data_IF_730321681100
#
_entry.id   IF_730321681100
#
_cell.length_a   1.000
_cell.length_b   1.000
_cell.length_c   1.000
_cell.angle_alpha   90.00
_cell.angle_beta   90.00
_cell.angle_gamma   90.00
#
_symmetry.space_group_name_H-M   'P 1'
#
loop_
_entity.id
_entity.type
_entity.pdbx_description
1 polymer ?
#
# COMPACT_ATOMS: atom_id res chain seq x y z
N UNK A 1 -37.74 16.09 55.90
CA UNK A 1 -36.86 14.61 55.28
C UNK A 1 -37.56 13.46 55.10
N UNK A 2 -39.07 13.10 55.21
CA UNK A 2 -39.60 12.20 54.67
C UNK A 2 -39.02 12.23 53.05
N UNK A 3 -39.23 13.23 52.66
CA UNK A 3 -38.69 13.05 50.17
C UNK A 3 -37.20 12.58 50.30
N UNK A 4 -36.36 13.21 51.46
CA UNK A 4 -34.67 13.03 51.17
C UNK A 4 -34.29 11.42 51.41
N UNK A 5 -35.09 10.70 52.80
CA UNK A 5 -35.51 9.56 52.90
C UNK A 5 -35.40 8.37 51.41
N UNK A 6 -37.25 8.67 51.19
CA UNK A 6 -37.59 8.26 49.89
C UNK A 6 -36.73 8.15 48.64
N UNK A 7 -35.95 9.12 48.33
CA UNK A 7 -34.75 9.65 47.52
C UNK A 7 -33.64 8.55 47.47
N UNK A 8 -33.39 9.16 48.82
CA UNK A 8 -31.98 7.86 48.67
C UNK A 8 -32.48 6.48 48.48
N UNK A 9 -33.54 6.12 49.06
CA UNK A 9 -33.86 4.81 49.17
C UNK A 9 -34.67 4.27 47.86
N UNK A 10 -34.88 4.97 46.67
CA UNK A 10 -35.79 4.87 45.45
C UNK A 10 -34.08 4.52 44.53
N UNK A 11 -33.18 5.79 44.97
CA UNK A 11 -31.68 5.45 43.89
C UNK A 11 -30.99 4.39 44.43
N UNK A 12 -31.40 4.36 45.94
CA UNK A 12 -30.67 3.22 46.06
C UNK A 12 -31.32 1.34 45.45
N UNK A 13 -32.51 1.54 45.65
CA UNK A 13 -32.82 -0.05 44.78
C UNK A 13 -32.48 0.44 43.38
N UNK A 14 -32.84 1.41 42.42
CA UNK A 14 -32.20 1.15 41.22
C UNK A 14 -30.85 0.67 40.83
N UNK A 15 -30.13 1.39 41.93
CA UNK A 15 -28.40 1.15 41.81
C UNK A 15 -28.08 0.31 42.06
N UNK A 16 -29.05 -0.82 43.28
CA UNK A 16 -28.62 -2.33 43.59
C UNK A 16 -28.83 -2.95 42.52
N UNK A 17 -29.91 -3.12 41.85
CA UNK A 17 -30.12 -3.69 40.63
C UNK A 17 -29.64 -3.40 39.18
N UNK A 18 -28.45 -2.42 39.03
CA UNK A 18 -27.84 -2.25 37.81
C UNK A 18 -26.48 -2.29 38.43
N UNK A 19 -26.25 -2.15 38.89
CA UNK A 19 -24.60 -2.07 39.36
C UNK A 19 -23.95 -2.29 40.87
N UNK A 20 -24.82 -3.35 41.55
CA UNK A 20 -25.19 -4.33 42.29
C UNK A 20 -25.09 -3.79 43.96
N UNK A 21 -24.64 -4.02 45.37
CA UNK A 21 -25.18 -3.86 46.56
C UNK A 21 -24.32 -2.66 46.98
N UNK A 22 -22.80 -2.95 46.53
CA UNK A 22 -21.41 -2.26 47.09
C UNK A 22 -21.90 -0.83 46.55
N UNK A 23 -22.34 -0.62 45.19
CA UNK A 23 -22.61 0.19 44.11
C UNK A 23 -23.58 1.26 44.83
N UNK A 24 -24.30 0.18 45.57
CA UNK A 24 -25.48 1.24 46.15
C UNK A 24 -25.75 1.84 47.27
N UNK A 25 -24.23 1.00 48.37
CA UNK A 25 -24.57 1.56 49.40
C UNK A 25 -23.48 2.80 49.28
N UNK A 26 -23.32 3.17 48.70
CA UNK A 26 -22.21 4.45 48.44
C UNK A 26 -23.22 5.82 48.24
N UNK A 27 -24.90 5.55 47.94
CA UNK A 27 -25.39 6.49 47.09
C UNK A 27 -25.76 7.69 48.40
N UNK A 28 -25.71 7.51 49.60
CA UNK A 28 -25.47 8.55 50.95
C UNK A 28 -24.99 9.72 50.28
N UNK A 29 -23.57 8.54 50.38
CA UNK A 29 -22.51 9.72 50.37
C UNK A 29 -22.12 10.44 49.23
N UNK A 30 -22.84 9.89 47.61
CA UNK A 30 -22.81 10.45 46.20
C UNK A 30 -23.86 11.65 46.29
N UNK A 31 -24.90 11.52 46.85
CA UNK A 31 -25.84 12.48 46.78
C UNK A 31 -25.55 14.05 47.52
N UNK A 32 -24.75 13.56 48.91
CA UNK A 32 -23.92 14.71 50.14
C UNK A 32 -22.84 15.33 48.84
N UNK A 33 -22.13 14.91 48.47
CA UNK A 33 -21.11 14.94 47.41
C UNK A 33 -21.63 15.70 46.45
N UNK A 34 -22.46 15.27 46.03
CA UNK A 34 -22.93 15.77 44.57
C UNK A 34 -23.57 16.92 44.84
N UNK A 35 -24.12 17.43 46.03
CA UNK A 35 -25.13 18.60 46.44
C UNK A 35 -24.25 20.03 46.72
N UNK A 36 -22.80 19.28 47.41
CA UNK A 36 -21.42 20.05 47.79
C UNK A 36 -21.01 20.82 46.69
N UNK A 37 -20.90 19.93 45.69
CA UNK A 37 -20.14 20.25 44.35
C UNK A 37 -21.35 21.02 43.34
N UNK A 38 -22.89 20.83 43.17
CA UNK A 38 -23.87 21.50 42.52
C UNK A 38 -23.86 22.75 43.40
N UNK A 39 -23.73 23.10 44.78
CA UNK A 39 -23.76 24.60 45.60
C UNK A 39 -22.00 25.35 44.84
N UNK A 40 -21.50 24.70 44.82
CA UNK A 40 -19.70 25.21 44.48
C UNK A 40 -20.39 25.58 43.33
N UNK A 41 -20.48 25.10 42.13
CA UNK A 41 -21.03 25.38 40.75
C UNK A 41 -21.83 26.68 40.67
N UNK A 42 -23.21 26.42 41.51
CA UNK A 42 -24.08 27.63 41.48
C UNK A 42 -23.26 28.85 42.16
N UNK A 43 -22.84 28.64 43.22
CA UNK A 43 -21.96 30.23 43.99
C UNK A 43 -20.84 30.68 42.86
N UNK A 44 -20.02 29.85 42.21
CA UNK A 44 -19.00 30.46 41.50
C UNK A 44 -19.63 31.08 40.39
N UNK A 45 -20.79 30.22 39.52
CA UNK A 45 -21.35 30.94 38.48
C UNK A 45 -22.41 32.10 38.91
N UNK A 46 -22.42 32.09 39.76
CA UNK A 46 -23.19 33.51 40.28
C UNK A 46 -22.02 34.50 40.53
N UNK A 47 -20.79 34.09 41.22
CA UNK A 47 -19.92 35.06 41.49
C UNK A 47 -19.37 35.76 39.99
N UNK A 48 -19.25 34.60 38.60
CA UNK A 48 -18.65 35.27 37.67
C UNK A 48 -20.21 36.29 36.96
N UNK A 49 -21.09 35.73 37.11
CA UNK A 49 -22.71 36.81 36.88
C UNK A 49 -22.34 38.17 37.50
N UNK A 50 -22.04 38.33 38.67
CA UNK A 50 -21.74 39.37 39.28
C UNK A 50 -21.04 40.34 38.43
N UNK A 51 -19.72 39.44 38.72
CA UNK A 51 -18.52 40.05 38.29
C UNK A 51 -18.92 40.90 36.53
N UNK A 52 -19.51 39.95 35.76
CA UNK A 52 -20.04 40.05 34.79
C UNK A 52 -20.74 41.47 34.39
N UNK A 53 -22.29 41.47 35.59
CA UNK A 53 -22.71 42.93 35.57
C UNK A 53 -21.90 44.12 35.44
N UNK A 54 -20.91 43.62 36.49
CA UNK A 54 -20.01 44.72 37.33
C UNK A 54 -18.88 45.33 36.05
N UNK A 55 -18.26 44.66 35.38
CA UNK A 55 -17.07 45.01 33.98
C UNK A 55 -17.53 45.10 33.15
N UNK A 56 -18.52 44.80 32.87
CA UNK A 56 -19.54 44.43 30.90
C UNK A 56 -18.83 43.92 30.46
N UNK A 57 -18.26 42.81 30.86
CA UNK A 57 -17.27 41.97 29.89
C UNK A 57 -18.06 40.96 29.72
N UNK A 58 -18.17 40.46 28.61
CA UNK A 58 -18.39 39.09 28.15
C UNK A 58 -17.70 38.08 28.72
N UNK A 59 -18.62 36.98 29.48
CA UNK A 59 -17.71 36.14 30.43
C UNK A 59 -16.97 34.96 28.94
N UNK A 60 -15.26 34.59 29.44
CA UNK A 60 -15.05 34.15 28.30
C UNK A 60 -15.60 32.67 29.13
N UNK A 61 -16.72 31.98 27.33
CA UNK A 61 -16.98 30.37 27.53
C UNK A 61 -15.72 29.44 28.50
N UNK A 62 -15.50 29.09 29.09
CA UNK A 62 -14.86 27.83 29.32
C UNK A 62 -15.04 27.24 29.25
N UNK A 63 -15.10 26.56 27.88
CA UNK A 63 -15.41 25.46 26.72
C UNK A 63 -14.05 24.35 28.11
N UNK A 64 -14.73 23.22 28.48
CA UNK A 64 -13.77 22.20 28.71
C UNK A 64 -12.96 21.40 28.02
N UNK A 65 -11.79 21.76 27.63
CA UNK A 65 -10.91 21.29 26.25
C UNK A 65 -11.09 19.70 26.94
N UNK A 66 -12.40 18.84 26.46
CA UNK A 66 -12.25 17.71 25.77
C UNK A 66 -11.27 17.25 24.94
N UNK A 67 -9.94 17.54 25.24
CA UNK A 67 -8.92 16.40 24.54
C UNK A 67 -9.72 14.82 24.94
N UNK A 68 -10.33 14.61 23.73
CA UNK A 68 -10.73 13.01 23.03
C UNK A 68 -9.20 12.94 22.66
N UNK A 69 -8.76 11.74 23.43
CA UNK A 69 -7.48 11.40 23.45
C UNK A 69 -7.56 10.09 21.96
N UNK A 70 -7.56 11.14 20.78
CA UNK A 70 -7.46 10.96 19.47
C UNK A 70 -6.04 9.94 19.26
N UNK A 71 -5.03 10.51 19.62
CA UNK A 71 -3.79 9.72 20.13
C UNK A 71 -3.72 8.80 20.79
N UNK A 72 -4.61 8.37 21.70
CA UNK A 72 -4.29 7.02 22.69
C UNK A 72 -5.49 6.02 21.88
N UNK A 73 -5.77 6.41 21.03
CA UNK A 73 -6.25 4.95 20.48
C UNK A 73 -5.15 4.42 19.30
N UNK A 74 -4.15 3.59 20.46
CA UNK A 74 -3.31 3.32 20.23
C UNK A 74 -3.67 1.93 19.36
N UNK A 75 -3.01 2.00 18.20
CA UNK A 75 -3.29 0.89 16.80
C UNK A 75 -3.96 0.14 17.47
N UNK A 76 -5.59 0.07 17.69
CA UNK A 76 -6.61 -1.17 17.92
C UNK A 76 -6.26 -1.30 15.93
N UNK A 77 -5.15 -2.65 16.20
CA UNK A 77 -5.31 -3.34 14.63
C UNK A 77 -6.87 -3.56 14.41
N UNK A 78 -7.31 -2.56 13.72
CA UNK A 78 -8.54 -2.91 13.21
C UNK A 78 -8.71 -4.08 12.61
N UNK A 79 -10.05 -5.41 13.49
CA UNK A 79 -9.29 -6.48 12.66
C UNK A 79 -10.17 -6.40 11.05
N UNK A 80 -10.12 -7.44 10.78
CA UNK A 80 -10.41 -7.22 9.13
C UNK A 80 -11.51 -6.96 9.04
N UNK A 81 -12.25 -7.69 9.70
CA UNK A 81 -13.61 -7.79 10.00
C UNK A 81 -14.35 -6.57 10.07
N UNK A 82 -14.04 -5.86 10.71
CA UNK A 82 -14.27 -4.42 11.48
C UNK A 82 -13.98 -3.56 10.34
N UNK A 83 -12.78 -3.96 9.54
CA UNK A 83 -11.91 -3.12 8.37
C UNK A 83 -13.14 -3.00 6.99
N UNK A 84 -13.44 -4.09 6.93
CA UNK A 84 -14.59 -4.53 6.28
C UNK A 84 -15.86 -3.70 5.93
N UNK A 85 -16.37 -4.22 7.49
CA UNK A 85 -17.44 -3.20 7.96
C UNK A 85 -17.45 -1.86 7.63
N UNK A 86 -16.64 -1.29 8.37
CA UNK A 86 -15.79 0.24 8.05
C UNK A 86 -16.32 1.05 6.86
N UNK A 87 -15.45 -0.06 6.13
CA UNK A 87 -15.91 0.13 4.56
C UNK A 87 -16.66 0.14 3.90
N UNK A 88 -17.75 -0.56 4.05
CA UNK A 88 -19.37 -0.95 3.68
C UNK A 88 -19.20 -1.78 2.61
N UNK A 89 -17.76 -2.81 3.09
CA UNK A 89 -17.58 -3.65 2.00
C UNK A 89 -18.29 -4.98 2.27
N UNK A 90 -18.29 -5.48 3.60
CA UNK A 90 -19.41 -6.61 3.98
C UNK A 90 -20.55 -5.94 5.10
N UNK A 91 -21.68 -6.59 5.20
CA UNK A 91 -22.79 -6.24 6.50
C UNK A 91 -22.06 -6.77 7.79
N UNK A 92 -23.11 -6.17 8.78
CA UNK A 92 -22.94 -7.20 10.18
C UNK A 92 -23.31 -8.49 10.11
N UNK A 93 -24.31 -8.68 9.19
CA UNK A 93 -24.99 -10.37 9.28
C UNK A 93 -23.88 -11.18 8.58
N UNK A 94 -23.44 -10.90 7.32
CA UNK A 94 -22.34 -11.46 6.69
C UNK A 94 -20.91 -11.38 7.34
N UNK A 95 -20.69 -10.27 8.38
CA UNK A 95 -19.42 -11.31 9.02
C UNK A 95 -19.82 -11.60 10.26
N UNK A 96 -20.72 -12.05 10.75
CA UNK A 96 -21.20 -12.88 11.76
C UNK A 96 -21.65 -14.41 11.36
N UNK A 97 -21.79 -14.24 10.01
CA UNK A 97 -22.27 -15.66 9.33
C UNK A 97 -20.59 -16.34 8.79
N UNK A 98 -19.43 -15.34 8.08
CA UNK A 98 -18.47 -15.99 8.62
C UNK A 98 -17.58 -16.47 9.59
N UNK A 99 -18.13 -15.27 10.96
CA UNK A 99 -16.91 -15.80 12.31
C UNK A 99 -17.73 -17.19 12.61
N UNK A 100 -18.73 -17.24 12.67
CA UNK A 100 -19.71 -18.78 13.18
C UNK A 100 -18.94 -19.88 12.20
N UNK A 101 -18.69 -19.72 10.59
CA UNK A 101 -17.81 -20.38 10.07
C UNK A 101 -16.40 -20.94 10.49
N UNK A 102 -15.87 -20.03 10.50
CA UNK A 102 -14.02 -19.71 10.96
C UNK A 102 -14.29 -20.10 12.50
N UNK A 103 -15.42 -20.40 13.51
CA UNK A 103 -14.78 -20.93 14.69
C UNK A 103 -15.13 -22.50 14.10
N UNK A 104 -15.95 -23.12 13.54
CA UNK A 104 -15.86 -24.21 13.14
C UNK A 104 -14.74 -24.80 12.29
N UNK A 105 -14.16 -24.44 11.08
CA UNK A 105 -13.57 -24.80 10.22
C UNK A 105 -12.09 -24.65 10.55
N UNK A 106 -11.47 -23.55 11.77
CA UNK A 106 -10.17 -22.56 11.88
C UNK A 106 -9.95 -22.07 10.86
N UNK A 107 -10.83 -21.66 9.20
CA UNK A 107 -9.59 -21.22 8.67
C UNK A 107 -9.79 -19.37 8.85
N UNK A 108 -9.21 -19.08 7.75
CA UNK A 108 -8.61 -17.31 7.83
C UNK A 108 -9.89 -16.58 7.92
N UNK A 109 -10.31 -15.80 8.13
CA UNK A 109 -11.80 -15.12 8.01
C UNK A 109 -12.23 -14.50 6.61
N UNK A 110 -11.05 -13.79 6.15
CA UNK A 110 -10.70 -13.67 4.68
C UNK A 110 -11.17 -14.41 3.47
N UNK A 111 -10.33 -15.49 3.98
CA UNK A 111 -10.57 -16.71 3.11
C UNK A 111 -12.24 -17.19 2.88
N UNK A 112 -13.15 -17.40 3.79
CA UNK A 112 -14.32 -17.33 4.02
C UNK A 112 -15.43 -16.62 3.62
N UNK A 113 -14.78 -15.26 3.97
CA UNK A 113 -15.82 -14.42 2.98
C UNK A 113 -15.76 -14.11 1.33
N UNK A 114 -14.58 -14.85 0.81
CA UNK A 114 -14.60 -15.22 -0.56
C UNK A 114 -14.82 -16.48 -1.05
N UNK A 115 -14.65 -17.25 -0.21
CA UNK A 115 -15.34 -18.82 -0.45
C UNK A 115 -16.82 -18.36 -0.39
N UNK A 116 -17.61 -17.23 0.29
CA UNK A 116 -18.82 -17.36 0.73
C UNK A 116 -19.07 -16.24 -0.72
N UNK A 117 -18.34 -15.49 -1.56
CA UNK A 117 -18.48 -14.72 -2.62
C UNK A 117 -19.09 -13.19 -1.80
N UNK A 118 -18.84 -12.80 -0.64
CA UNK A 118 -19.13 -11.52 0.13
C UNK A 118 -18.10 -10.44 -0.22
N UNK A 119 -17.16 -10.53 -0.66
CA UNK A 119 -15.76 -9.73 -1.12
C UNK A 119 -14.72 -10.30 -1.98
N UNK A 120 -14.65 -9.55 -2.99
CA UNK A 120 -13.59 -10.14 -3.98
C UNK A 120 -12.13 -10.06 -3.28
N UNK A 121 -11.35 -10.85 -4.26
CA UNK A 121 -9.64 -10.62 -4.01
C UNK A 121 -8.92 -8.86 -3.70
N UNK A 122 -9.18 -8.56 -4.46
CA UNK A 122 -9.17 -6.65 -4.89
C UNK A 122 -9.28 -6.18 -3.66
N UNK A 123 -11.22 -6.63 -3.41
CA UNK A 123 -11.36 -6.05 -1.76
C UNK A 123 -10.67 -6.59 -0.53
N UNK A 124 -10.38 -8.14 -0.47
CA UNK A 124 -9.52 -8.41 0.75
C UNK A 124 -8.15 -8.07 0.91
N UNK A 125 -7.55 -7.92 -0.33
CA UNK A 125 -5.90 -7.22 -0.66
C UNK A 125 -5.95 -6.16 -0.12
N UNK A 126 -6.52 -5.24 -0.57
CA UNK A 126 -6.76 -3.83 -0.02
C UNK A 126 -6.89 -3.45 1.09
N UNK A 127 -7.84 -4.05 1.44
CA UNK A 127 -8.51 -4.15 3.16
C UNK A 127 -6.74 -4.85 4.21
N UNK A 128 -6.40 -5.59 3.84
CA UNK A 128 -5.37 -6.43 4.25
C UNK A 128 -3.83 -5.63 3.79
N UNK A 129 -3.62 -5.09 2.95
CA UNK A 129 -3.08 -3.90 2.76
C UNK A 129 -3.19 -2.87 3.58
N UNK A 130 -4.25 -1.93 3.37
CA UNK A 130 -4.10 -1.35 5.02
C UNK A 130 -4.00 -1.21 6.18
N UNK A 131 -4.19 -2.49 6.61
CA UNK A 131 -3.75 -3.05 7.97
C UNK A 131 -2.69 -3.05 8.15
N UNK A 132 -1.70 -3.41 7.27
CA UNK A 132 -0.70 -3.80 7.24
C UNK A 132 0.46 -2.26 7.08
N UNK A 133 -0.36 -1.03 6.77
CA UNK A 133 0.57 0.03 6.12
C UNK A 133 0.80 -0.36 5.11
N UNK A 134 0.46 -0.99 4.12
CA UNK A 134 0.85 -1.14 3.02
C UNK A 134 0.30 -0.55 2.11
N UNK A 135 0.64 -0.19 1.15
CA UNK A 135 -0.09 -0.12 -0.37
C UNK A 135 -0.81 -0.99 -1.18
N UNK A 136 -1.95 -1.02 -1.64
CA UNK A 136 -2.47 -1.81 -2.98
C UNK A 136 -2.43 -1.12 -4.37
N UNK A 137 -1.26 -2.21 -5.22
CA UNK A 137 -0.91 -1.96 -6.32
C UNK A 137 -1.12 -2.76 -7.30
N UNK A 138 -1.73 -1.92 -8.89
CA UNK A 138 -2.14 -2.68 -10.26
C UNK A 138 -0.64 -2.82 -10.62
N UNK A 139 -0.03 -3.78 -10.93
CA UNK A 139 0.81 -3.87 -11.72
C UNK A 139 1.01 -3.90 -13.03
N UNK A 140 1.33 -2.83 -13.71
CA UNK A 140 2.11 -2.38 -15.16
C UNK A 140 3.67 -3.36 -15.43
N UNK A 141 3.43 -4.10 -16.12
CA UNK A 141 4.77 -5.52 -16.37
C UNK A 141 5.27 -4.58 -17.44
N UNK A 142 4.88 -3.58 -18.27
CA UNK A 142 5.57 -2.64 -19.06
C UNK A 142 6.43 -1.36 -18.80
N UNK A 143 6.13 -1.22 -17.84
CA UNK A 143 6.33 0.44 -16.74
C UNK A 143 7.69 0.10 -16.05
N UNK A 144 7.91 -1.24 -15.50
CA UNK A 144 9.32 -1.36 -14.83
C UNK A 144 10.64 -1.45 -15.59
N UNK A 145 11.15 -0.71 -15.32
CA UNK A 145 12.50 -0.51 -15.31
C UNK A 145 13.29 -1.53 -16.15
N UNK A 146 14.00 -1.88 -17.24
CA UNK A 146 14.21 -3.07 -17.22
C UNK A 146 15.83 -3.37 -16.79
N UNK A 147 16.51 -2.70 -16.10
CA UNK A 147 17.52 -2.53 -15.40
C UNK A 147 17.26 -3.22 -14.21
N UNK A 148 16.32 -3.14 -13.36
CA UNK A 148 15.64 -3.21 -12.37
C UNK A 148 15.54 -5.03 -12.46
N UNK A 149 14.84 -5.08 -13.59
CA UNK A 149 14.44 -6.98 -14.24
C UNK A 149 15.75 -7.50 -14.40
N UNK A 150 17.05 -7.04 -14.46
CA UNK A 150 17.71 -7.66 -14.17
C UNK A 150 19.18 -7.93 -12.61
N UNK A 151 18.53 -7.05 -12.12
CA UNK A 151 18.57 -7.26 -10.87
C UNK A 151 18.32 -8.23 -10.27
N UNK A 152 17.08 -7.80 -10.04
CA UNK A 152 15.92 -9.07 -9.67
C UNK A 152 15.28 -10.08 -11.04
N UNK A 153 16.32 -10.95 -10.71
CA UNK A 153 16.10 -12.32 -12.00
C UNK A 153 14.73 -12.82 -11.58
N UNK A 154 14.26 -13.41 -12.76
CA UNK A 154 12.93 -14.52 -13.10
C UNK A 154 12.96 -15.70 -12.28
N UNK A 155 13.87 -15.96 -11.58
CA UNK A 155 14.66 -16.97 -10.67
C UNK A 155 14.11 -16.72 -9.40
N UNK A 156 14.13 -15.26 -8.73
CA UNK A 156 13.72 -14.95 -7.44
C UNK A 156 12.67 -14.66 -7.41
N UNK A 157 11.91 -14.40 -8.67
CA UNK A 157 10.29 -13.49 -8.79
C UNK A 157 9.87 -14.55 -8.75
N UNK A 158 9.57 -15.66 -8.98
CA UNK A 158 9.14 -17.10 -9.18
C UNK A 158 9.47 -17.74 -7.85
N UNK A 159 10.68 -17.99 -7.63
CA UNK A 159 10.90 -18.75 -6.43
C UNK A 159 10.31 -17.95 -4.87
N UNK A 160 9.73 -17.04 -4.86
CA UNK A 160 9.65 -15.87 -4.07
C UNK A 160 8.43 -15.68 -3.82
N UNK A 161 7.71 -15.64 -5.14
CA UNK A 161 6.46 -14.92 -5.87
C UNK A 161 5.86 -13.62 -5.62
N UNK A 162 7.22 -13.16 -5.67
CA UNK A 162 7.64 -11.57 -5.71
C UNK A 162 8.01 -10.56 -7.13
N UNK A 163 7.46 -9.53 -7.26
CA UNK A 163 7.64 -8.32 -8.46
C UNK A 163 8.09 -7.34 -8.49
N UNK A 164 9.23 -6.81 -8.39
CA UNK A 164 9.93 -5.40 -8.35
C UNK A 164 9.49 -4.77 -9.28
N UNK A 165 8.95 -3.15 -8.24
CA UNK A 165 8.16 -2.51 -9.00
C UNK A 165 9.15 -0.90 -9.95
N UNK A 166 9.76 -0.27 -8.55
CA UNK A 166 10.40 0.40 -8.53
C UNK A 166 11.74 0.46 -7.52
N UNK A 167 13.23 1.24 -7.49
CA UNK A 167 13.48 1.76 -7.26
C UNK A 167 13.91 3.05 -6.62
N UNK A 168 13.80 3.48 -5.64
CA UNK A 168 13.49 4.96 -5.35
C UNK A 168 14.02 5.04 -3.94
N UNK A 169 15.01 6.34 -3.65
CA UNK A 169 16.08 6.67 -2.94
C UNK A 169 17.12 5.30 -1.93
N UNK A 170 17.18 4.19 -2.59
CA UNK A 170 18.13 3.05 -2.35
C UNK A 170 16.97 2.04 -1.69
N UNK A 171 15.58 2.19 -2.18
CA UNK A 171 14.49 1.57 -1.41
C UNK A 171 14.20 0.71 -2.59
N UNK A 172 14.10 -0.60 -2.33
CA UNK A 172 13.28 -1.56 -3.41
C UNK A 172 12.00 -1.84 -2.84
N UNK A 173 11.10 -1.08 -3.95
CA UNK A 173 9.89 -1.86 -3.90
C UNK A 173 8.78 -2.70 -4.32
N UNK A 174 8.84 -3.58 -3.37
CA UNK A 174 8.31 -5.02 -4.13
C UNK A 174 6.78 -5.07 -4.13
N UNK A 175 6.17 -6.49 -5.18
CA UNK A 175 4.59 -6.54 -4.74
C UNK A 175 4.99 -7.46 -4.62
N UNK A 176 3.42 -8.09 -3.50
CA UNK A 176 3.59 -9.19 -3.14
C UNK A 176 2.25 -9.75 -3.04
N UNK A 177 1.61 -11.14 -3.15
CA UNK A 177 0.37 -11.74 -3.16
C UNK A 177 0.32 -12.17 -1.76
N UNK A 178 1.08 -11.82 -0.85
CA UNK A 178 0.59 -12.72 0.61
C UNK A 178 1.08 -11.81 2.28
N UNK A 179 0.42 -12.21 2.98
CA UNK A 179 0.76 -11.68 4.05
C UNK A 179 1.78 -12.03 5.03
N UNK A 180 1.68 -13.56 5.10
CA UNK A 180 2.77 -14.27 6.07
C UNK A 180 4.30 -14.42 5.40
N UNK A 181 5.19 -13.49 5.11
CA UNK A 181 6.13 -12.83 4.79
C UNK A 181 7.46 -13.69 5.60
N UNK A 182 6.90 -14.36 6.89
CA UNK A 182 8.72 -15.21 7.67
C UNK A 182 9.35 -14.15 7.73
N UNK A 183 10.82 -15.00 6.64
CA UNK A 183 11.92 -14.73 6.79
C UNK A 183 12.27 -14.36 5.64
N UNK A 184 11.11 -13.65 4.71
CA UNK A 184 11.70 -13.28 3.29
C UNK A 184 12.09 -11.85 3.50
N UNK A 185 11.66 -11.02 4.36
CA UNK A 185 12.18 -9.56 4.43
C UNK A 185 13.75 -9.49 4.54
N UNK A 186 14.45 -10.56 5.28
CA UNK A 186 15.89 -10.83 5.98
C UNK A 186 16.23 -11.25 4.78
N UNK A 187 15.73 -12.84 4.32
CA UNK A 187 16.79 -12.95 2.96
C UNK A 187 17.12 -11.75 1.96
N UNK A 188 15.44 -11.49 1.19
CA UNK A 188 15.71 -10.69 0.31
C UNK A 188 16.67 -9.30 0.54
N UNK A 189 16.58 -9.10 1.75
CA UNK A 189 17.40 -7.92 1.91
C UNK A 189 19.12 -8.28 2.12
N UNK A 190 19.80 -9.57 2.69
CA UNK A 190 20.80 -10.25 2.34
C UNK A 190 20.97 -10.57 1.04
N UNK A 191 20.19 -10.83 0.66
CA UNK A 191 20.95 -11.16 -1.02
C UNK A 191 21.49 -9.86 -1.36
N UNK A 192 20.22 -9.00 -1.66
CA UNK A 192 20.23 -7.68 -2.95
C UNK A 192 20.86 -6.53 -1.88
N UNK A 193 21.23 -6.93 -0.88
CA UNK A 193 21.65 -5.53 0.19
C UNK A 193 21.48 -3.96 -0.18
N UNK A 194 19.73 -3.94 -0.40
CA UNK A 194 19.18 -2.80 -0.57
C UNK A 194 17.94 -2.90 0.73
N UNK A 195 17.39 -1.49 1.23
CA UNK A 195 16.03 -1.92 2.14
C UNK A 195 14.75 -2.38 1.00
N UNK A 196 14.23 -2.76 1.70
CA UNK A 196 12.99 -3.83 0.57
C UNK A 196 11.75 -3.17 1.29
N UNK A 197 10.31 -2.68 0.89
CA UNK A 197 9.31 -2.00 0.93
C UNK A 197 8.41 -2.86 0.15
N UNK A 198 7.30 -3.45 0.82
CA UNK A 198 6.85 -4.36 0.35
C UNK A 198 5.28 -3.11 0.09
N UNK A 199 4.84 -4.03 -1.39
CA UNK A 199 3.61 -3.55 -1.59
C UNK A 199 2.28 -4.66 -2.27
N UNK A 200 1.37 -4.92 -1.73
CA UNK A 200 0.04 -5.99 -1.57
C UNK A 200 -0.55 -5.45 -3.63
N UNK A 201 -0.64 -6.96 -3.72
CA UNK A 201 -1.33 -7.03 -4.98
C UNK A 201 -2.23 -8.24 -4.93
N UNK A 202 -2.66 -8.55 -6.34
CA UNK A 202 -3.59 -9.93 -6.58
C UNK A 202 -2.81 -11.27 -6.96
N UNK A 203 -2.90 -12.29 -6.69
CA UNK A 203 -2.46 -13.56 -6.72
C UNK A 203 -2.42 -13.50 -8.47
N UNK A 204 -2.97 -13.10 -9.07
CA UNK A 204 -3.07 -12.75 -10.53
C UNK A 204 -2.25 -11.74 -10.99
N UNK A 205 -2.18 -10.50 -10.73
CA UNK A 205 -1.27 -9.52 -11.27
C UNK A 205 0.45 -9.99 -11.07
N UNK A 206 0.32 -10.80 -10.05
CA UNK A 206 2.15 -11.68 -9.40
C UNK A 206 2.29 -12.30 -11.01
N UNK A 207 1.32 -13.51 -11.24
CA UNK A 207 1.95 -14.42 -12.13
C UNK A 207 1.83 -13.50 -13.48
N UNK A 208 1.05 -12.52 -13.41
CA UNK A 208 0.91 -12.52 -14.52
C UNK A 208 2.31 -11.19 -14.96
N UNK A 209 2.60 -10.37 -14.07
CA UNK A 209 3.20 -9.53 -14.41
C UNK A 209 4.82 -10.44 -14.79
N UNK A 210 5.29 -11.44 -13.32
CA UNK A 210 6.15 -11.99 -13.71
C UNK A 210 6.08 -13.11 -15.41
N UNK A 211 5.27 -13.15 -16.00
CA UNK A 211 4.99 -13.81 -17.14
C UNK A 211 5.60 -12.55 -18.02
N UNK A 212 4.81 -11.94 -18.14
CA UNK A 212 4.99 -10.95 -18.92
C UNK A 212 6.30 -10.35 -18.95
N UNK A 213 6.60 -9.80 -17.68
CA UNK A 213 7.95 -8.35 -18.24
C UNK A 213 9.43 -9.67 -18.09
N UNK A 214 9.58 -10.82 -17.71
CA UNK A 214 10.69 -11.68 -18.02
C UNK A 214 10.59 -12.33 -19.33
N UNK A 215 9.65 -11.71 -20.33
CA UNK A 215 9.51 -12.61 -21.86
C UNK A 215 10.34 -12.19 -22.54
N UNK A 216 10.63 -13.15 -23.11
CA UNK A 216 12.15 -13.06 -24.51
C UNK A 216 11.56 -11.24 -25.17
N UNK A 217 10.79 -11.46 -25.46
CA UNK A 217 10.02 -10.25 -26.43
C UNK A 217 10.38 -8.63 -25.53
N UNK A 218 10.42 -8.88 -24.33
CA UNK A 218 10.22 -7.58 -23.67
C UNK A 218 11.69 -7.59 -23.24
N UNK A 219 12.26 -8.23 -22.78
CA UNK A 219 13.85 -8.40 -22.87
C UNK A 219 14.72 -7.90 -23.96
N UNK A 220 14.18 -8.76 -25.08
CA UNK A 220 14.86 -7.98 -26.26
C UNK A 220 14.90 -6.60 -26.65
N UNK A 221 13.28 -5.85 -26.67
CA UNK A 221 12.98 -4.40 -26.79
C UNK A 221 13.82 -3.76 -25.75
N UNK A 222 14.18 -4.37 -24.53
CA UNK A 222 15.17 -3.59 -22.98
C UNK A 222 16.26 -3.98 -23.47
N UNK A 223 16.65 -5.00 -24.15
CA UNK A 223 18.54 -5.29 -23.75
C UNK A 223 19.40 -4.80 -25.15
N UNK A 224 18.79 -4.02 -25.99
CA UNK A 224 19.29 -3.36 -27.14
C UNK A 224 18.92 -2.01 -26.39
N UNK A 225 20.28 -1.33 -26.00
CA UNK A 225 20.42 0.01 -26.43
C UNK A 225 19.44 0.74 -27.72
N UNK A 226 18.41 1.18 -27.48
CA UNK A 226 17.92 1.21 -29.01
C UNK A 226 19.17 2.15 -29.90
N UNK A 227 18.86 1.53 -31.11
CA UNK A 227 19.65 2.34 -32.37
C UNK A 227 19.65 3.65 -32.19
N UNK A 228 18.31 3.65 -31.75
CA UNK A 228 17.72 5.21 -31.85
C UNK A 228 18.14 6.00 -30.35
N UNK A 229 18.62 5.76 -29.61
CA UNK A 229 18.89 5.85 -28.17
C UNK A 229 20.09 6.47 -28.27
N UNK A 230 21.43 5.78 -29.14
CA UNK A 230 22.59 5.76 -29.38
C UNK A 230 22.47 7.03 -30.73
N UNK A 231 21.78 6.70 -32.08
CA UNK A 231 21.68 7.95 -32.69
C UNK A 231 21.48 9.04 -31.93
N UNK A 232 20.69 9.27 -31.27
CA UNK A 232 20.04 10.81 -30.85
C UNK A 232 21.05 11.07 -29.52
N UNK A 233 21.93 10.61 -29.17
CA UNK A 233 22.61 11.13 -27.82
C UNK A 233 24.16 11.42 -28.07
N UNK A 234 24.87 10.77 -29.54
CA UNK A 234 25.38 11.43 -31.02
C UNK A 234 25.34 12.40 -31.56
N UNK A 235 24.19 12.96 -31.44
CA UNK A 235 23.10 14.31 -32.02
C UNK A 235 23.52 13.57 -34.13
N UNK A 236 23.42 12.61 -33.94
CA UNK A 236 23.09 11.92 -35.57
C UNK A 236 21.40 11.90 -36.11
N UNK A 237 20.82 12.10 -34.78
CA UNK A 237 19.37 12.47 -35.35
C UNK A 237 18.74 12.62 -33.98
N UNK A 238 17.82 13.82 -34.06
CA UNK A 238 16.63 14.41 -33.91
C UNK A 238 15.44 13.75 -33.01
N UNK A 239 14.75 13.79 -32.06
CA UNK A 239 14.04 13.36 -31.07
C UNK A 239 12.92 13.11 -32.15
N UNK A 240 12.40 14.35 -33.40
CA UNK A 240 11.32 14.69 -33.84
C UNK A 240 11.40 13.48 -34.90
N UNK A 241 12.96 13.44 -35.85
CA UNK A 241 12.89 12.02 -36.80
C UNK A 241 13.07 10.53 -35.78
N UNK A 242 13.30 10.86 -34.74
CA UNK A 242 12.99 9.07 -34.25
C UNK A 242 11.93 9.47 -33.83
N UNK A 243 10.50 9.57 -33.61
CA UNK A 243 9.29 9.78 -33.52
C UNK A 243 8.86 9.08 -35.16
N UNK A 244 9.29 10.00 -35.93
CA UNK A 244 8.71 9.95 -36.98
C UNK A 244 9.64 8.37 -38.00
N UNK A 245 10.49 7.93 -37.54
CA UNK A 245 10.89 6.69 -38.16
C UNK A 245 10.03 5.75 -37.18
N UNK A 246 10.01 5.75 -35.78
CA UNK A 246 9.40 4.66 -34.44
C UNK A 246 7.84 4.48 -35.41
N UNK A 247 6.92 5.52 -36.13
CA UNK A 247 5.66 5.40 -36.35
C UNK A 247 5.56 5.18 -37.50
N UNK A 248 6.60 5.31 -38.08
CA UNK A 248 6.49 4.30 -39.47
C UNK A 248 7.05 2.96 -39.67
N UNK A 249 7.92 2.46 -38.69
CA UNK A 249 8.14 1.27 -37.92
C UNK A 249 6.79 0.67 -37.46
N UNK A 250 5.97 1.33 -36.71
CA UNK A 250 4.64 0.28 -36.31
C UNK A 250 3.43 0.02 -37.56
N UNK A 251 4.03 1.34 -38.56
CA UNK A 251 2.97 0.85 -39.61
C UNK A 251 3.30 -0.47 -40.64
N UNK A 252 4.75 -0.35 -40.70
CA UNK A 252 5.43 -1.11 -42.23
C UNK A 252 5.97 -2.37 -41.73
N UNK A 253 6.44 -2.21 -40.72
CA UNK A 253 7.16 -3.44 -39.87
C UNK A 253 8.76 -3.34 -40.30
N UNK A 254 9.07 -2.64 -41.07
CA UNK A 254 10.41 -2.28 -41.71
C UNK A 254 11.50 -2.15 -39.85
N UNK A 255 12.78 -2.16 -40.36
CA UNK A 255 14.11 -2.28 -39.24
C UNK A 255 14.15 -0.80 -39.55
N UNK A 256 14.37 -0.17 -38.25
CA UNK A 256 14.44 1.16 -37.49
C UNK A 256 15.78 1.49 -37.92
N UNK A 257 16.66 0.73 -38.47
CA UNK A 257 17.93 1.48 -38.97
C UNK A 257 17.38 1.48 -40.93
N UNK A 258 16.77 0.61 -41.39
CA UNK A 258 16.71 1.09 -42.97
C UNK A 258 15.42 2.07 -43.01
N UNK A 259 14.47 2.10 -42.14
CA UNK A 259 13.69 3.25 -42.15
C UNK A 259 14.61 4.58 -42.32
N UNK A 260 15.85 4.73 -41.19
CA UNK A 260 16.58 5.90 -41.21
C UNK A 260 17.42 5.87 -42.35
N UNK A 261 17.85 5.08 -43.07
CA UNK A 261 18.78 5.36 -43.86
C UNK A 261 17.71 5.45 -45.21
N UNK A 262 16.47 5.04 -45.36
CA UNK A 262 15.62 5.46 -46.71
C UNK A 262 15.22 6.59 -46.36
N UNK A 263 14.99 7.14 -45.00
CA UNK A 263 14.92 8.77 -44.68
C UNK A 263 15.75 10.01 -45.04
N UNK A 264 16.57 8.95 -45.37
CA UNK A 264 18.05 9.87 -45.92
C UNK A 264 18.67 10.98 -44.41
N UNK A 265 18.07 10.39 -43.24
CA UNK A 265 18.52 11.28 -42.05
C UNK A 265 20.03 10.14 -41.45
N UNK A 266 20.17 9.24 -41.66
CA UNK A 266 21.96 8.59 -41.65
C UNK A 266 22.10 7.44 -42.83
N UNK A 267 23.67 7.68 -42.83
CA UNK A 267 24.09 7.21 -44.15
C UNK A 267 24.08 5.71 -43.70
N UNK A 268 24.12 4.89 -44.85
CA UNK A 268 24.48 3.51 -45.13
C UNK A 268 25.82 2.90 -43.83
N UNK A 269 27.06 3.82 -44.12
CA UNK A 269 28.22 3.53 -43.25
C UNK A 269 28.20 3.73 -41.56
N UNK A 270 27.23 4.97 -41.52
CA UNK A 270 27.29 5.22 -40.19
C UNK A 270 25.92 4.08 -39.46
N UNK A 271 25.37 3.83 -40.11
CA UNK A 271 24.19 3.17 -39.98
C UNK A 271 25.11 1.12 -39.38
N UNK A 272 26.20 0.99 -39.82
CA UNK A 272 27.09 -0.20 -39.65
C UNK A 272 27.80 0.09 -39.11
N UNK A 273 28.64 1.01 -38.91
CA UNK A 273 29.68 1.53 -37.60
C UNK A 273 28.33 1.55 -36.36
N UNK A 274 27.12 2.19 -35.89
CA UNK A 274 26.65 2.07 -34.59
C UNK A 274 26.31 0.10 -34.66
N UNK A 275 26.35 -0.34 -35.45
CA UNK A 275 25.36 -1.67 -35.42
C UNK A 275 26.62 -2.92 -35.17
N UNK A 276 28.13 -2.59 -35.75
CA UNK A 276 29.03 -3.38 -35.31
C UNK A 276 29.39 -2.67 -33.89
N UNK A 277 29.26 -1.22 -33.56
CA UNK A 277 29.76 -1.06 -31.93
C UNK A 277 28.79 -1.78 -31.09
N UNK A 278 27.56 -1.67 -31.15
CA UNK A 278 26.52 -2.36 -30.84
C UNK A 278 26.71 -3.55 -30.49
N UNK A 279 27.14 -4.35 -31.25
CA UNK A 279 27.79 -5.52 -30.77
C UNK A 279 28.71 -5.95 -30.29
N UNK A 280 29.72 -5.18 -29.97
CA UNK A 280 30.90 -4.83 -29.08
C UNK A 280 30.56 -4.89 -27.90
N UNK A 281 29.52 -3.75 -27.68
CA UNK A 281 29.62 -3.64 -26.56
C UNK A 281 28.19 -4.00 -25.32
N UNK A 282 27.28 -5.31 -26.84
CA UNK A 282 26.72 -6.29 -26.16
C UNK A 282 27.65 -7.39 -25.54
N UNK A 283 28.59 -7.58 -26.05
CA UNK A 283 29.59 -8.82 -25.66
C UNK A 283 30.59 -8.27 -24.56
N UNK A 284 30.94 -7.46 -24.44
CA UNK A 284 31.39 -7.01 -23.72
C UNK A 284 30.47 -6.77 -22.17
N UNK A 285 29.29 -6.38 -22.19
CA UNK A 285 28.50 -6.51 -21.05
C UNK A 285 28.24 -7.83 -21.01
N UNK A 286 28.14 -8.43 -22.04
CA UNK A 286 28.16 -9.79 -21.89
C UNK A 286 29.07 -10.60 -20.70
N UNK A 287 30.15 -10.45 -21.31
CA UNK A 287 31.23 -11.15 -20.29
C UNK A 287 31.67 -10.63 -18.93
N UNK A 288 31.29 -8.95 -18.67
CA UNK A 288 30.98 -8.14 -17.45
C UNK A 288 29.83 -9.12 -16.72
N UNK A 289 29.05 -9.31 -17.08
CA UNK A 289 27.89 -10.09 -16.39
C UNK A 289 28.11 -12.04 -15.97
N UNK A 290 29.30 -12.47 -16.41
CA UNK A 290 30.42 -13.35 -15.98
C UNK A 290 29.09 -14.65 -17.44
N UNK A 291 28.52 -14.29 -18.28
CA UNK A 291 27.72 -15.56 -19.37
C UNK A 291 28.85 -15.73 -20.49
N UNK A 292 29.64 -16.84 -20.11
CA UNK A 292 30.76 -17.28 -21.26
C UNK A 292 30.15 -17.39 -22.34
N UNK A 293 31.10 -17.48 -23.12
CA UNK A 293 30.96 -17.03 -24.65
C UNK A 293 30.54 -18.64 -25.68
N UNK A 294 29.75 -19.33 -24.51
CA UNK A 294 29.10 -20.90 -25.34
C UNK A 294 28.11 -20.79 -26.58
N UNK A 295 27.27 -19.45 -25.88
CA UNK A 295 25.88 -19.88 -27.30
C UNK A 295 26.16 -18.76 -28.26
N UNK A 296 27.03 -18.68 -29.19
CA UNK A 296 27.93 -18.04 -30.17
C UNK A 296 26.77 -18.72 -31.06
N UNK A 297 26.35 -19.85 -31.01
CA UNK A 297 25.96 -20.67 -32.39
C UNK A 297 24.50 -20.20 -33.19
N UNK A 298 24.01 -19.33 -31.93
CA UNK A 298 22.24 -19.12 -32.65
C UNK A 298 22.31 -17.93 -33.30
N UNK A 299 22.98 -16.97 -33.83
CA UNK A 299 23.15 -15.94 -34.55
C UNK A 299 24.07 -16.14 -36.12
N UNK A 300 23.59 -17.16 -37.33
CA UNK A 300 24.02 -17.16 -37.99
C UNK A 300 22.75 -16.98 -38.56
#
# INVERSE_FOLDING_TARGET
MFFFFWRILMRFIFVNKLYGFIQAALTPVRIIVGNVLNFASSTLAAFWLLRALVTRQEQPWVKTRHEFPAEQLASFHRKIGDLLLSKNLITARQLEEALEIQRRTRQKLGQILLELGYISEEQLASALAYQKKWQFVEIDPYAVDPQLLKIFPESLAKCYRVFPLKLEDGTLHLAIDRIDLGLLPSTLENILKVKIKFNLTTSYDISYAIEKAYSDEITKVARGRRLGELLLKDGLITQKDLNLALQRQKRTGEKLGSILVSAKIISPEVLERYLSEQKVRIREEMEKMGIDSTVSGILK
#
